data_IF_959241462982
#
_entry.id   IF_959241462982
#
_cell.length_a   1.000
_cell.length_b   1.000
_cell.length_c   1.000
_cell.angle_alpha   90.00
_cell.angle_beta   90.00
_cell.angle_gamma   90.00
#
_symmetry.space_group_name_H-M   'P 1'
#
loop_
_entity.id
_entity.type
_entity.pdbx_description
1 polymer ?
#
# COMPACT_ATOMS: atom_id res chain seq x y z
N UNK A 1 -17.03 12.20 -4.45
CA UNK A 1 -16.49 13.07 -2.74
C UNK A 1 -16.98 12.09 -1.87
N UNK A 2 -18.20 12.35 -1.62
CA UNK A 2 -19.25 11.72 -0.64
C UNK A 2 -18.65 10.34 -0.31
N UNK A 3 -19.41 9.07 -1.09
CA UNK A 3 -18.82 8.11 -1.22
C UNK A 3 -17.67 7.64 -0.36
N UNK A 4 -16.27 8.42 -0.96
CA UNK A 4 -15.49 8.12 -0.58
C UNK A 4 -15.05 8.52 1.05
N UNK A 5 -15.55 9.98 1.74
CA UNK A 5 -15.71 10.11 3.06
C UNK A 5 -16.67 8.65 4.21
N UNK A 6 -17.71 8.24 3.57
CA UNK A 6 -18.80 7.43 3.68
C UNK A 6 -17.79 5.91 4.34
N UNK A 7 -16.75 5.29 3.20
CA UNK A 7 -15.84 4.45 3.55
C UNK A 7 -15.31 4.82 4.07
N UNK A 8 -14.57 6.17 4.30
CA UNK A 8 -13.66 5.75 4.95
C UNK A 8 -14.00 6.24 6.82
N UNK A 9 -15.05 6.48 6.81
CA UNK A 9 -15.57 6.62 8.42
C UNK A 9 -15.88 5.58 8.40
N UNK A 10 -16.65 4.34 7.99
CA UNK A 10 -17.17 2.87 8.02
C UNK A 10 -15.88 2.37 8.41
N UNK A 11 -14.84 2.27 7.84
CA UNK A 11 -13.17 1.62 8.60
C UNK A 11 -13.07 2.06 9.57
N UNK A 12 -12.82 3.69 9.61
CA UNK A 12 -12.89 4.54 11.05
C UNK A 12 -13.21 3.96 12.39
N UNK A 13 -14.66 3.51 12.00
CA UNK A 13 -15.39 2.97 13.25
C UNK A 13 -15.37 1.54 13.67
N UNK A 14 -15.17 1.09 12.38
CA UNK A 14 -14.89 -0.41 12.74
C UNK A 14 -13.50 -0.37 13.41
N UNK A 15 -12.47 0.33 12.88
CA UNK A 15 -11.50 0.23 14.54
C UNK A 15 -11.42 0.87 15.09
N UNK A 16 -12.02 1.73 15.13
CA UNK A 16 -12.63 2.27 17.05
C UNK A 16 -13.15 1.34 17.58
N UNK A 17 -14.20 0.05 17.17
CA UNK A 17 -14.49 -0.53 17.74
C UNK A 17 -13.96 -1.49 18.36
N UNK A 18 -12.78 -2.15 17.72
CA UNK A 18 -12.13 -3.28 17.39
C UNK A 18 -10.52 -2.97 18.00
N UNK A 19 -9.86 -1.71 18.05
CA UNK A 19 -8.75 -1.52 18.25
C UNK A 19 -7.98 -0.24 18.94
N UNK A 20 -8.79 0.19 20.12
CA UNK A 20 -8.57 1.50 20.57
C UNK A 20 -7.29 2.49 20.91
N UNK A 21 -6.22 1.63 21.02
CA UNK A 21 -5.15 2.03 21.11
C UNK A 21 -3.87 2.58 19.61
N UNK A 22 -4.36 1.96 18.67
CA UNK A 22 -4.05 2.03 17.54
C UNK A 22 -4.75 3.77 17.21
N UNK A 23 -5.64 4.06 17.18
CA UNK A 23 -6.07 5.40 16.54
C UNK A 23 -5.09 6.16 17.12
N UNK A 24 -4.45 6.19 18.30
CA UNK A 24 -3.33 7.53 18.46
C UNK A 24 -2.25 7.94 17.49
N UNK A 25 -2.41 6.81 16.66
CA UNK A 25 -0.67 6.93 15.34
C UNK A 25 -1.62 7.52 14.07
N UNK A 26 -2.77 7.30 13.98
CA UNK A 26 -2.98 7.80 12.63
C UNK A 26 -3.54 9.01 12.74
N UNK A 27 -2.92 9.83 11.64
CA UNK A 27 -2.34 11.03 12.30
C UNK A 27 -3.38 11.93 11.24
N UNK A 28 -3.24 10.98 9.68
CA UNK A 28 -3.54 11.68 8.25
C UNK A 28 -4.52 10.36 7.51
N UNK A 29 -5.52 11.37 6.70
CA UNK A 29 -5.91 10.46 5.48
C UNK A 29 -5.90 11.38 4.40
N UNK A 30 -5.51 10.63 3.27
CA UNK A 30 -4.44 11.56 1.95
C UNK A 30 -5.67 10.48 1.23
N UNK A 31 -6.32 11.62 -0.18
CA UNK A 31 -6.88 11.13 -1.32
C UNK A 31 -5.39 10.63 -2.09
N UNK A 32 -5.68 9.76 -2.47
CA UNK A 32 -4.49 9.04 -3.83
C UNK A 32 -5.28 9.82 -5.14
N UNK A 33 -4.04 10.75 -5.55
CA UNK A 33 -4.41 11.67 -6.96
C UNK A 33 -3.72 10.70 -7.75
N UNK A 34 -4.47 10.62 -9.18
CA UNK A 34 -3.63 9.70 -10.50
C UNK A 34 -2.69 10.37 -10.86
N UNK A 35 -2.38 11.42 -10.67
CA UNK A 35 -1.57 12.42 -11.77
C UNK A 35 0.04 11.73 -10.93
N UNK A 36 -0.14 11.42 -9.90
CA UNK A 36 1.49 11.02 -8.98
C UNK A 36 1.74 10.10 -9.16
N UNK A 37 1.48 9.10 -9.71
CA UNK A 37 1.60 7.66 -9.94
C UNK A 37 1.00 6.87 -11.33
N UNK A 38 1.76 6.30 -11.66
CA UNK A 38 1.55 5.00 -13.18
C UNK A 38 0.73 4.25 -12.64
N UNK A 39 -0.64 4.15 -13.72
CA UNK A 39 -1.38 3.60 -13.51
C UNK A 39 -1.23 2.07 -13.77
N UNK A 40 -0.84 0.86 -13.50
CA UNK A 40 -0.60 -0.16 -14.18
C UNK A 40 -1.79 -0.94 -14.11
N UNK A 41 -2.26 -1.91 -15.19
CA UNK A 41 -2.93 -3.51 -14.78
C UNK A 41 -2.36 -4.16 -14.09
N UNK A 42 -2.85 -5.07 -13.80
CA UNK A 42 -2.78 -6.42 -13.20
C UNK A 42 -1.40 -7.40 -14.19
N UNK A 43 -2.14 -6.90 -15.59
CA UNK A 43 -1.29 -7.79 -16.11
C UNK A 43 0.47 -7.25 -16.77
N UNK A 44 0.42 -5.79 -16.75
CA UNK A 44 1.56 -5.10 -16.65
C UNK A 44 2.48 -5.26 -15.61
N UNK A 45 1.79 -5.34 -14.18
CA UNK A 45 2.33 -5.79 -12.73
C UNK A 45 3.51 -6.82 -13.00
N UNK A 46 2.44 -7.80 -13.33
CA UNK A 46 2.30 -9.40 -13.13
C UNK A 46 4.32 -10.14 -14.36
N UNK A 47 3.61 -9.08 -15.82
CA UNK A 47 4.42 -9.35 -16.70
C UNK A 47 5.98 -9.05 -16.70
N UNK A 48 6.00 -7.54 -15.92
CA UNK A 48 6.97 -7.23 -15.44
C UNK A 48 7.75 -7.56 -14.24
N UNK A 49 6.84 -8.95 -13.68
CA UNK A 49 7.86 -9.09 -12.51
C UNK A 49 7.54 -8.70 -11.22
N UNK A 50 7.48 -7.29 -11.06
CA UNK A 50 7.17 -6.20 -10.35
C UNK A 50 7.69 -6.75 -9.02
N UNK A 51 7.39 -7.34 -8.59
CA UNK A 51 6.87 -7.79 -6.94
C UNK A 51 7.12 -9.38 -6.60
N UNK A 52 6.44 -10.28 -7.63
CA UNK A 52 6.86 -11.38 -7.00
C UNK A 52 7.30 -12.08 -9.32
N UNK A 53 8.27 -13.41 -8.97
CA UNK A 53 8.50 -13.68 -9.90
C UNK A 53 8.38 -15.52 -10.03
N UNK A 54 7.95 -15.83 -10.99
CA UNK A 54 7.62 -17.47 -10.85
C UNK A 54 8.98 -18.07 -11.44
N UNK A 55 9.98 -17.50 -12.15
CA UNK A 55 11.08 -18.71 -13.24
C UNK A 55 12.03 -17.55 -12.48
N UNK A 56 12.76 -16.77 -11.27
CA UNK A 56 13.42 -16.08 -11.11
C UNK A 56 13.67 -15.31 -9.92
N UNK A 57 14.13 -13.63 -10.55
CA UNK A 57 14.31 -13.21 -9.30
C UNK A 57 13.42 -11.76 -9.88
N UNK A 58 12.13 -11.59 -9.16
CA UNK A 58 11.74 -10.52 -9.51
C UNK A 58 12.03 -9.03 -9.06
N UNK A 59 11.77 -8.14 -9.50
CA UNK A 59 12.53 -6.38 -9.74
C UNK A 59 12.65 -6.11 -8.39
N UNK A 60 11.30 -6.34 -7.21
CA UNK A 60 11.36 -5.79 -5.74
C UNK A 60 12.76 -6.87 -5.42
N UNK A 61 12.58 -8.55 -5.67
CA UNK A 61 14.03 -9.22 -4.89
C UNK A 61 15.18 -8.57 -4.83
N UNK A 62 15.34 -8.42 -6.28
CA UNK A 62 17.38 -7.74 -6.96
C UNK A 62 17.23 -6.14 -6.28
N UNK A 63 16.59 -5.26 -5.87
CA UNK A 63 16.18 -3.72 -5.39
C UNK A 63 16.34 -3.88 -3.85
N UNK A 64 15.55 -4.90 -2.99
CA UNK A 64 15.72 -5.11 -2.37
C UNK A 64 17.19 -5.10 -1.04
N UNK A 65 17.78 -3.86 -1.11
CA UNK A 65 18.93 -4.21 0.11
C UNK A 65 19.03 -3.61 1.23
N UNK A 66 17.57 -3.17 1.60
CA UNK A 66 17.02 -2.57 2.70
C UNK A 66 17.17 -3.49 3.82
N UNK A 67 17.99 -2.99 5.40
CA UNK A 67 18.36 -3.22 6.14
C UNK A 67 16.91 -4.03 7.25
N UNK A 68 16.19 -3.26 7.09
CA UNK A 68 14.95 -2.94 7.99
C UNK A 68 13.96 -3.28 7.55
N UNK A 69 12.90 -3.99 8.41
CA UNK A 69 11.36 -4.80 7.75
C UNK A 69 10.61 -3.61 7.09
N UNK A 70 10.73 -2.45 8.03
CA UNK A 70 10.21 -1.44 7.01
C UNK A 70 10.50 -0.60 5.87
N UNK A 71 12.08 -0.80 5.99
CA UNK A 71 12.65 -0.44 4.28
C UNK A 71 11.78 -0.99 3.58
N UNK A 72 12.05 -2.59 3.62
CA UNK A 72 11.58 -3.73 2.68
C UNK A 72 10.25 -3.23 2.28
N UNK A 73 9.15 -2.70 3.63
CA UNK A 73 7.71 -2.54 2.89
C UNK A 73 7.52 -1.04 2.26
N UNK A 74 8.22 -0.33 2.45
CA UNK A 74 8.82 1.00 2.02
C UNK A 74 8.84 0.75 0.47
N UNK A 75 9.91 -0.23 0.40
CA UNK A 75 10.10 -0.14 -1.29
C UNK A 75 8.93 -0.85 -2.19
N UNK A 76 8.21 -2.03 -0.81
CA UNK A 76 7.13 -2.78 -1.97
C UNK A 76 5.95 -1.53 -2.49
N UNK A 77 5.82 -0.28 -1.73
CA UNK A 77 4.80 0.15 -1.53
C UNK A 77 4.71 1.74 -2.17
#
# INVERSE_FOLDING_TARGET
>A
MKLAIISAYIIYKYLLKNKKNILKYINQIKILNNNNYLWLDDYSIKNLELINSENGISLFKFLNKNKTILGTRLLKK
#
